data_IF_750272085484
#
_entry.id   IF_750272085484
#
_cell.length_a   1.000
_cell.length_b   1.000
_cell.length_c   1.000
_cell.angle_alpha   90.00
_cell.angle_beta   90.00
_cell.angle_gamma   90.00
#
_symmetry.space_group_name_H-M   'P 1'
#
loop_
_entity.id
_entity.type
_entity.pdbx_description
1 polymer ?
#
# COMPACT_ATOMS: atom_id res chain seq x y z
N UNK A 1 29.99 -0.95 -14.73
CA UNK A 1 29.18 -0.13 -13.60
C UNK A 1 28.77 0.68 -14.38
N UNK A 2 27.21 0.24 -13.96
CA UNK A 2 26.19 0.78 -14.90
C UNK A 2 26.14 2.35 -15.33
N UNK A 3 25.14 2.32 -16.31
CA UNK A 3 25.35 3.85 -16.46
C UNK A 3 24.25 4.09 -16.15
N UNK A 4 23.78 5.25 -15.30
CA UNK A 4 23.09 5.92 -15.05
C UNK A 4 22.10 7.00 -16.25
N UNK A 5 21.19 6.31 -16.75
CA UNK A 5 20.13 7.26 -17.93
C UNK A 5 19.92 8.23 -17.10
N UNK A 6 20.15 9.58 -16.90
CA UNK A 6 19.50 10.52 -16.39
C UNK A 6 18.51 11.06 -17.98
N UNK A 7 17.43 11.52 -18.25
CA UNK A 7 16.41 11.68 -19.01
C UNK A 7 16.15 13.32 -18.91
N UNK A 8 17.12 14.09 -19.51
CA UNK A 8 17.05 15.67 -19.39
C UNK A 8 15.75 16.15 -20.33
N UNK A 9 14.60 16.47 -19.57
CA UNK A 9 13.39 17.01 -20.38
C UNK A 9 13.48 18.51 -20.70
N UNK A 10 13.62 19.16 -21.93
CA UNK A 10 14.10 20.88 -22.04
C UNK A 10 12.01 20.83 -22.87
N UNK A 11 11.95 21.33 -21.63
CA UNK A 11 10.40 21.73 -21.94
C UNK A 11 10.64 23.32 -22.28
N UNK A 12 10.69 23.20 -23.86
CA UNK A 12 10.13 24.62 -24.57
C UNK A 12 8.55 25.38 -24.33
N UNK A 13 8.49 26.04 -23.69
CA UNK A 13 7.21 26.73 -22.81
C UNK A 13 6.65 27.28 -24.25
N UNK A 14 5.67 26.80 -24.54
CA UNK A 14 4.60 27.06 -25.66
C UNK A 14 3.27 27.50 -24.75
N UNK A 15 2.64 28.11 -25.26
CA UNK A 15 1.39 29.04 -24.39
C UNK A 15 0.74 27.98 -24.26
N UNK A 16 0.66 27.38 -24.62
CA UNK A 16 -0.98 25.70 -24.17
C UNK A 16 -0.50 25.18 -22.74
N UNK A 17 0.56 25.09 -22.51
CA UNK A 17 1.03 24.25 -21.19
C UNK A 17 0.55 24.94 -19.88
N UNK A 18 -0.84 24.72 -19.17
CA UNK A 18 -0.57 24.64 -17.68
C UNK A 18 0.23 24.10 -17.07
N UNK A 19 0.56 25.15 -16.56
CA UNK A 19 1.29 24.93 -15.28
C UNK A 19 0.73 25.20 -13.99
N UNK A 20 0.04 24.31 -13.73
CA UNK A 20 -0.44 24.32 -12.41
C UNK A 20 0.31 24.75 -11.12
N UNK A 21 1.13 26.05 -10.94
CA UNK A 21 1.87 26.57 -9.86
C UNK A 21 1.07 27.08 -8.54
N UNK A 22 0.56 25.93 -7.86
CA UNK A 22 -0.08 26.00 -6.05
C UNK A 22 0.87 24.92 -5.36
N UNK A 23 1.37 25.83 -4.69
CA UNK A 23 2.89 25.13 -3.70
C UNK A 23 3.82 25.26 -4.23
N UNK A 24 4.80 25.55 -3.28
CA UNK A 24 6.13 25.59 -4.15
C UNK A 24 6.95 24.34 -4.53
N UNK A 25 6.41 23.02 -4.70
CA UNK A 25 6.81 22.05 -4.81
C UNK A 25 6.43 21.72 -6.35
N UNK A 26 6.76 21.28 -7.72
CA UNK A 26 5.95 21.24 -8.86
C UNK A 26 6.42 19.31 -9.11
N UNK A 27 5.56 18.99 -9.41
CA UNK A 27 5.15 17.24 -9.50
C UNK A 27 5.04 17.22 -10.98
N UNK A 28 5.51 15.77 -11.80
CA UNK A 28 5.64 15.13 -12.93
C UNK A 28 4.66 13.86 -12.33
N UNK A 29 3.67 13.48 -13.20
CA UNK A 29 3.22 12.28 -13.05
C UNK A 29 2.91 10.91 -14.11
N UNK A 30 3.62 10.52 -14.18
CA UNK A 30 3.82 9.17 -15.53
C UNK A 30 2.64 8.06 -15.14
N UNK A 31 2.61 7.07 -16.07
CA UNK A 31 1.53 5.83 -15.67
C UNK A 31 2.96 5.22 -15.05
N UNK A 32 3.94 5.18 -15.19
CA UNK A 32 4.87 4.51 -14.37
C UNK A 32 5.12 4.90 -12.83
N UNK A 33 5.48 6.23 -12.94
CA UNK A 33 6.10 6.72 -11.94
C UNK A 33 5.88 8.31 -12.00
N UNK A 34 6.14 8.75 -10.28
CA UNK A 34 5.45 9.84 -9.87
C UNK A 34 7.48 10.97 -9.88
N UNK A 35 7.46 12.16 -10.28
CA UNK A 35 8.68 12.91 -9.47
C UNK A 35 8.21 14.51 -9.20
N UNK A 36 8.98 14.64 -8.22
CA UNK A 36 9.69 15.76 -7.94
C UNK A 36 10.24 16.55 -8.55
N UNK A 37 10.39 17.59 -9.15
CA UNK A 37 10.95 18.79 -9.95
C UNK A 37 11.75 19.50 -8.99
N UNK A 38 13.27 19.63 -9.24
CA UNK A 38 14.02 20.00 -8.69
C UNK A 38 14.91 21.37 -9.79
N UNK A 39 14.90 22.59 -9.13
CA UNK A 39 15.78 23.61 -10.01
C UNK A 39 17.57 22.89 -9.70
N UNK A 40 18.03 22.76 -10.24
CA UNK A 40 19.49 22.54 -10.13
C UNK A 40 20.34 24.02 -10.94
N UNK A 41 21.05 24.48 -9.99
CA UNK A 41 22.36 25.56 -10.02
C UNK A 41 23.35 24.95 -11.40
N UNK A 42 23.46 25.60 -12.51
CA UNK A 42 24.69 25.18 -13.09
C UNK A 42 25.73 26.37 -13.49
N UNK A 43 26.80 26.31 -13.51
CA UNK A 43 28.09 26.98 -13.71
C UNK A 43 28.05 27.36 -15.28
N UNK A 44 27.38 26.58 -16.51
CA UNK A 44 27.45 26.43 -17.55
C UNK A 44 26.05 27.18 -18.44
N UNK A 45 26.33 27.79 -19.61
CA UNK A 45 25.26 28.28 -20.59
C UNK A 45 25.31 27.34 -20.98
N UNK A 46 23.87 27.22 -21.37
CA UNK A 46 23.11 26.27 -22.19
C UNK A 46 22.39 26.98 -23.19
N UNK A 47 22.63 26.18 -24.59
CA UNK A 47 22.12 27.54 -25.77
C UNK A 47 21.47 25.92 -26.52
N UNK A 48 19.97 26.53 -26.86
CA UNK A 48 19.01 25.16 -27.38
C UNK A 48 19.21 25.82 -29.26
N UNK A 49 19.53 24.92 -30.32
CA UNK A 49 19.70 25.68 -31.24
C UNK A 49 18.06 24.96 -32.15
N UNK A 50 17.48 25.70 -33.02
CA UNK A 50 16.75 24.94 -33.71
C UNK A 50 16.40 26.32 -35.22
N UNK A 51 16.89 25.33 -36.44
CA UNK A 51 17.07 26.18 -37.07
C UNK A 51 18.55 26.72 -37.17
N UNK A 52 18.18 28.07 -37.73
CA UNK A 52 18.99 29.48 -37.20
C UNK A 52 19.27 30.27 -35.93
N UNK A 53 18.52 29.52 -35.13
CA UNK A 53 18.35 30.72 -34.14
C UNK A 53 18.64 29.97 -33.03
N UNK A 54 19.23 30.73 -32.04
CA UNK A 54 19.43 29.97 -30.55
C UNK A 54 19.09 30.95 -29.49
N UNK A 55 18.42 29.49 -28.40
CA UNK A 55 17.79 30.34 -27.63
C UNK A 55 18.07 29.61 -26.00
N UNK A 56 19.06 30.68 -25.24
CA UNK A 56 19.53 30.67 -23.65
C UNK A 56 18.72 30.05 -22.99
N UNK A 57 19.05 28.84 -22.76
CA UNK A 57 18.09 27.86 -21.33
C UNK A 57 18.53 29.05 -20.04
N UNK A 58 17.19 29.26 -19.67
CA UNK A 58 16.78 29.87 -18.72
C UNK A 58 17.07 29.40 -16.95
N UNK A 59 16.67 27.94 -17.03
CA UNK A 59 17.01 26.53 -16.13
C UNK A 59 17.00 25.33 -16.55
N UNK A 60 18.00 24.32 -15.93
CA UNK A 60 18.03 23.43 -15.70
C UNK A 60 17.09 22.59 -14.40
N UNK A 61 16.23 21.87 -14.95
CA UNK A 61 15.63 21.16 -14.18
C UNK A 61 15.64 19.70 -14.39
N UNK A 62 16.12 19.37 -12.50
CA UNK A 62 16.26 17.60 -12.35
C UNK A 62 14.79 17.00 -12.30
N UNK A 63 14.53 15.87 -12.23
CA UNK A 63 13.70 14.98 -11.86
C UNK A 63 13.72 14.10 -10.82
N UNK A 64 13.46 14.04 -9.73
CA UNK A 64 13.48 13.06 -9.23
C UNK A 64 12.70 12.28 -8.28
N UNK A 65 12.60 11.25 -8.91
CA UNK A 65 11.50 9.97 -8.54
C UNK A 65 11.02 10.11 -7.02
N UNK A 66 10.02 9.94 -7.00
CA UNK A 66 8.99 9.61 -5.36
C UNK A 66 8.98 8.04 -5.44
N UNK A 67 9.71 7.78 -4.86
CA UNK A 67 9.95 6.55 -4.18
C UNK A 67 8.74 6.21 -3.12
N UNK A 68 8.38 4.90 -3.28
CA UNK A 68 7.08 4.59 -2.21
C UNK A 68 7.47 4.38 -1.27
N UNK A 69 7.47 5.36 0.22
CA UNK A 69 7.66 4.81 1.75
C UNK A 69 6.70 3.89 1.84
N UNK A 70 6.42 2.71 2.01
CA UNK A 70 5.59 1.80 2.41
C UNK A 70 4.95 1.80 3.85
N UNK A 71 5.81 2.31 4.69
CA UNK A 71 5.15 2.47 5.93
C UNK A 71 4.73 4.12 6.79
N UNK A 72 5.56 5.36 5.60
CA UNK A 72 4.62 6.37 5.49
C UNK A 72 3.41 6.48 4.96
N UNK A 73 3.12 5.41 4.01
CA UNK A 73 1.56 5.37 3.08
C UNK A 73 0.56 4.60 4.28
N UNK A 74 1.15 3.94 4.68
CA UNK A 74 0.72 2.75 5.52
C UNK A 74 0.34 3.68 7.09
N UNK A 75 0.68 4.55 7.32
CA UNK A 75 0.60 5.35 8.29
C UNK A 75 -0.72 6.75 8.09
N UNK A 76 -0.57 7.30 6.73
CA UNK A 76 -1.29 7.92 6.18
C UNK A 76 -2.97 7.07 5.90
N UNK A 77 -2.70 6.35 5.23
CA UNK A 77 -4.15 5.96 4.96
C UNK A 77 -4.46 5.44 6.54
N UNK A 78 -5.68 5.38 6.18
CA UNK A 78 -7.12 5.63 7.51
C UNK A 78 -7.78 4.22 7.14
N UNK A 79 -7.71 3.79 8.06
CA UNK A 79 -8.48 2.49 8.71
C UNK A 79 -10.18 3.07 8.46
N UNK A 80 -10.82 1.95 8.04
CA UNK A 80 -11.99 2.32 7.26
C UNK A 80 -12.76 0.23 8.40
N UNK A 81 -14.46 0.03 8.47
CA UNK A 81 -14.78 -0.81 8.57
C UNK A 81 -15.07 -0.86 6.79
N UNK A 82 -15.37 -2.55 6.63
CA UNK A 82 -16.25 -2.90 5.47
C UNK A 82 -18.15 -2.30 5.27
N UNK A 83 -18.49 -1.76 6.77
CA UNK A 83 -19.67 -1.94 6.91
C UNK A 83 -20.00 -0.41 6.85
N UNK A 84 -18.75 0.70 6.79
CA UNK A 84 -18.78 2.12 6.92
C UNK A 84 -17.68 2.25 5.99
N UNK A 85 -17.54 2.61 5.02
CA UNK A 85 -16.55 2.92 4.15
C UNK A 85 -16.47 4.50 4.24
N UNK A 86 -15.33 5.14 4.92
CA UNK A 86 -15.28 6.81 4.84
C UNK A 86 -14.29 7.07 5.01
N UNK A 87 -13.67 8.32 4.39
CA UNK A 87 -12.16 9.19 4.54
C UNK A 87 -10.84 8.28 4.09
N UNK A 88 -11.07 7.92 3.17
CA UNK A 88 -9.66 7.63 2.51
C UNK A 88 -9.53 8.43 1.58
N UNK A 89 -7.89 8.19 1.14
CA UNK A 89 -7.18 9.06 0.22
C UNK A 89 -7.21 8.60 -1.00
N UNK A 90 -6.63 9.57 -1.97
CA UNK A 90 -6.22 9.25 -3.12
C UNK A 90 -4.39 8.96 -3.22
N UNK A 91 -3.58 7.72 -3.42
CA UNK A 91 -2.24 7.93 -2.84
C UNK A 91 -1.87 8.39 -4.61
N UNK A 92 -1.99 8.73 -5.39
CA UNK A 92 -1.66 9.66 -6.74
C UNK A 92 -1.42 11.01 -6.29
N UNK A 93 -2.55 11.60 -5.56
CA UNK A 93 -2.55 12.95 -5.24
C UNK A 93 -1.71 13.74 -3.66
N UNK A 94 -1.64 12.70 -2.80
CA UNK A 94 -1.37 12.91 -1.81
C UNK A 94 0.28 12.63 -1.83
N UNK A 95 0.48 11.39 -2.74
CA UNK A 95 2.21 10.86 -2.66
C UNK A 95 2.82 10.79 -3.78
N UNK A 96 2.35 11.55 -5.04
CA UNK A 96 2.65 11.59 -6.31
C UNK A 96 3.58 11.01 -6.54
N UNK A 97 2.63 9.72 -6.60
CA UNK A 97 2.91 8.25 -7.43
C UNK A 97 2.34 8.07 -8.88
N UNK A 98 3.11 7.58 -10.08
CA UNK A 98 2.29 6.85 -11.15
C UNK A 98 1.47 5.96 -10.66
N UNK A 99 0.53 5.95 -11.87
CA UNK A 99 -0.44 3.88 -11.44
C UNK A 99 0.14 3.20 -10.99
N UNK A 100 1.14 2.53 -11.69
CA UNK A 100 1.61 1.12 -11.44
C UNK A 100 2.48 1.49 -10.14
N UNK A 101 2.94 2.28 -9.80
CA UNK A 101 3.25 2.51 -8.46
C UNK A 101 2.48 2.56 -7.02
N UNK A 102 1.10 2.96 -7.60
CA UNK A 102 0.05 3.15 -6.77
C UNK A 102 -0.62 1.34 -6.65
N UNK A 103 -0.37 0.48 -7.77
CA UNK A 103 -1.00 -0.60 -8.10
C UNK A 103 0.02 -1.43 -7.13
N UNK A 104 1.16 -1.30 -7.24
CA UNK A 104 1.92 -2.09 -6.56
C UNK A 104 1.92 -2.11 -5.00
N UNK A 105 1.77 -0.51 -4.58
CA UNK A 105 1.68 -0.23 -3.42
C UNK A 105 0.40 -0.50 -2.90
N UNK A 106 -0.88 -0.45 -3.05
CA UNK A 106 -1.91 -0.98 -2.77
C UNK A 106 -2.31 -2.42 -2.76
N UNK A 107 -1.35 -3.60 -3.50
CA UNK A 107 -1.38 -4.56 -3.60
C UNK A 107 -0.83 -5.34 -2.22
N UNK A 108 0.58 -4.30 -2.18
CA UNK A 108 1.58 -5.01 -1.03
C UNK A 108 1.06 -4.77 0.45
N UNK A 109 0.59 -3.74 0.30
CA UNK A 109 -0.27 -3.08 1.82
C UNK A 109 -1.59 -3.73 2.24
N UNK A 110 -2.27 -4.60 0.78
CA UNK A 110 -3.40 -5.27 1.10
C UNK A 110 -4.57 -4.11 1.34
N UNK A 111 -4.36 -3.06 0.55
CA UNK A 111 -5.18 -2.00 -0.04
C UNK A 111 -6.73 -2.16 -0.36
N UNK A 112 -7.57 -1.80 0.23
CA UNK A 112 -9.39 -1.43 -0.52
C UNK A 112 -9.53 -0.29 -1.77
N UNK A 113 -9.32 -0.77 -2.86
CA UNK A 113 -9.46 0.69 -4.16
C UNK A 113 -11.16 0.75 -3.89
N UNK A 114 -11.75 2.13 -3.82
CA UNK A 114 -12.75 2.04 -4.35
C UNK A 114 -13.08 3.45 -5.17
N UNK A 115 -13.15 3.67 -6.52
CA UNK A 115 -12.99 4.78 -7.57
C UNK A 115 -11.36 5.61 -7.65
N UNK A 116 -10.65 5.13 -7.20
CA UNK A 116 -9.01 5.77 -6.82
C UNK A 116 -8.90 6.36 -5.49
N UNK A 117 -9.91 5.86 -4.63
CA UNK A 117 -9.78 5.95 -3.00
C UNK A 117 -9.29 4.59 -2.62
N UNK A 118 -8.17 4.88 -1.64
CA UNK A 118 -7.68 4.03 -0.86
C UNK A 118 -7.92 3.93 0.22
N UNK A 119 -8.09 2.46 1.09
CA UNK A 119 -8.67 2.59 2.17
C UNK A 119 -7.63 1.34 3.06
N UNK A 120 -7.34 1.17 4.43
CA UNK A 120 -7.28 0.00 4.80
C UNK A 120 -8.41 -0.34 5.77
N UNK A 121 -8.64 -1.40 5.86
CA UNK A 121 -9.91 -2.45 6.61
C UNK A 121 -9.36 -2.57 7.84
N UNK A 122 -9.86 -2.23 8.51
CA UNK A 122 -9.58 -2.21 10.12
C UNK A 122 -9.28 -4.13 10.26
N UNK A 123 -8.29 -4.66 11.13
CA UNK A 123 -8.47 -6.04 11.46
C UNK A 123 -9.54 -6.87 12.07
N UNK A 124 -10.03 -6.21 12.89
CA UNK A 124 -11.25 -6.92 13.47
C UNK A 124 -12.36 -7.44 12.00
N UNK A 125 -12.29 -6.74 11.06
CA UNK A 125 -13.37 -7.12 9.98
C UNK A 125 -12.70 -7.84 8.89
N UNK A 126 -11.21 -7.88 8.74
CA UNK A 126 -10.49 -8.82 8.25
C UNK A 126 -10.58 -9.97 9.20
N UNK A 127 -10.17 -9.97 10.41
CA UNK A 127 -10.58 -11.36 10.81
C UNK A 127 -12.10 -11.84 11.17
N UNK A 128 -12.54 -11.42 10.75
CA UNK A 128 -14.36 -11.86 10.34
C UNK A 128 -14.24 -12.13 8.98
N UNK A 129 -13.89 -11.90 7.89
CA UNK A 129 -13.76 -12.15 6.82
C UNK A 129 -12.61 -13.40 6.39
N UNK A 130 -11.78 -13.73 7.03
CA UNK A 130 -10.83 -14.78 7.20
C UNK A 130 -11.52 -15.94 7.47
N UNK A 131 -11.78 -15.58 8.92
CA UNK A 131 -12.63 -16.66 9.91
C UNK A 131 -13.87 -17.30 8.66
N UNK A 132 -14.79 -16.35 8.28
CA UNK A 132 -15.72 -16.69 7.24
C UNK A 132 -15.50 -17.40 6.28
N UNK A 133 -14.45 -16.95 5.35
CA UNK A 133 -14.19 -17.63 4.55
C UNK A 133 -13.43 -19.55 4.53
N UNK A 134 -12.43 -19.35 5.65
CA UNK A 134 -12.50 -20.50 6.35
C UNK A 134 -13.71 -21.83 6.23
N UNK A 135 -14.57 -20.91 7.02
CA UNK A 135 -15.64 -22.08 7.28
C UNK A 135 -16.54 -22.30 6.04
N UNK A 136 -16.38 -21.42 4.82
CA UNK A 136 -17.08 -21.85 4.03
C UNK A 136 -16.85 -22.35 2.59
N UNK A 137 -15.05 -22.48 2.80
CA UNK A 137 -14.15 -22.75 1.81
C UNK A 137 -14.57 -24.26 1.07
N UNK A 138 -14.65 -25.06 1.83
CA UNK A 138 -15.24 -26.26 1.17
C UNK A 138 -16.36 -26.96 0.67
N UNK A 139 -17.86 -25.37 0.52
CA UNK A 139 -18.88 -25.54 -0.50
C UNK A 139 -18.62 -25.39 -1.64
N UNK A 140 -19.38 -25.84 -2.49
CA UNK A 140 -19.04 -25.59 -3.97
C UNK A 140 -19.50 -24.46 -4.46
N UNK A 141 -20.55 -23.97 -3.70
CA UNK A 141 -20.94 -22.40 -3.77
C UNK A 141 -20.09 -21.40 -2.67
N UNK A 142 -19.20 -21.46 -2.68
CA UNK A 142 -18.08 -20.56 -1.89
C UNK A 142 -18.72 -19.11 -2.21
N UNK A 143 -18.20 -18.96 -3.77
CA UNK A 143 -18.48 -17.36 -3.91
C UNK A 143 -19.83 -16.85 -3.57
N UNK A 144 -20.74 -17.67 -4.03
CA UNK A 144 -22.41 -17.03 -3.15
C UNK A 144 -22.37 -17.05 -1.98
N UNK A 145 -21.59 -17.95 -1.21
CA UNK A 145 -21.77 -17.58 0.30
C UNK A 145 -21.38 -16.34 0.52
N UNK A 146 -20.44 -15.26 0.09
CA UNK A 146 -19.56 -14.48 0.55
C UNK A 146 -20.46 -13.40 -0.31
N UNK A 147 -21.27 -13.61 -0.72
CA UNK A 147 -22.16 -12.38 -1.23
C UNK A 147 -23.03 -11.56 0.24
N UNK A 148 -22.70 -12.11 1.56
CA UNK A 148 -23.27 -11.19 2.67
C UNK A 148 -22.41 -10.04 2.48
N UNK A 149 -20.93 -9.96 2.00
CA UNK A 149 -20.31 -8.85 2.02
C UNK A 149 -20.60 -7.49 0.69
N UNK A 150 -20.37 -6.49 0.88
CA UNK A 150 -20.64 -5.63 -0.30
C UNK A 150 -19.71 -6.34 -1.63
N UNK A 151 -20.10 -6.01 -3.00
CA UNK A 151 -19.12 -6.42 -4.11
C UNK A 151 -17.59 -6.17 -4.20
N UNK A 152 -17.69 -4.44 -3.87
CA UNK A 152 -16.23 -4.78 -3.43
C UNK A 152 -15.04 -4.88 -2.29
N UNK A 153 -15.87 -5.51 -1.53
CA UNK A 153 -15.21 -6.02 -0.14
C UNK A 153 -15.12 -7.21 -0.46
N UNK A 154 -15.79 -8.02 -1.65
CA UNK A 154 -16.15 -9.31 -1.75
C UNK A 154 -14.80 -9.77 -2.99
N UNK A 155 -14.83 -9.19 -3.76
CA UNK A 155 -13.79 -8.89 -4.65
C UNK A 155 -12.47 -8.25 -4.31
N UNK A 156 -12.07 -7.86 -3.54
CA UNK A 156 -10.87 -7.09 -2.86
C UNK A 156 -10.73 -8.63 -1.73
N UNK A 157 -11.72 -9.06 -0.79
CA UNK A 157 -11.36 -10.31 0.08
C UNK A 157 -10.82 -11.28 -0.60
N UNK A 158 -11.30 -11.65 -1.94
CA UNK A 158 -10.92 -13.07 -2.86
C UNK A 158 -9.83 -12.46 -3.43
N UNK A 159 -9.13 -11.67 -3.26
CA UNK A 159 -8.10 -11.34 -4.40
C UNK A 159 -6.76 -11.58 -3.30
N UNK A 160 -7.31 -11.07 -2.14
CA UNK A 160 -5.54 -10.69 -1.19
C UNK A 160 -5.98 -11.92 -0.25
N UNK A 161 -6.83 -12.70 -0.06
CA UNK A 161 -7.19 -13.58 0.83
C UNK A 161 -7.47 -15.37 0.35
N UNK A 162 -6.95 -16.39 1.39
CA UNK A 162 -7.45 -17.63 0.94
C UNK A 162 -7.92 -17.91 1.93
N UNK A 163 -8.17 -17.64 3.44
CA UNK A 163 -9.24 -17.91 4.58
C UNK A 163 -8.22 -19.45 5.46
N UNK A 164 -6.82 -19.35 5.56
CA UNK A 164 -6.03 -20.32 6.22
C UNK A 164 -5.95 -19.93 7.23
N UNK A 165 -5.12 -20.83 8.00
CA UNK A 165 -5.13 -20.98 9.83
C UNK A 165 -4.10 -19.87 9.93
N UNK A 166 -3.01 -19.89 8.98
CA UNK A 166 -1.82 -18.84 9.45
C UNK A 166 -2.58 -17.06 8.73
N UNK A 167 -3.35 -17.22 7.83
CA UNK A 167 -3.97 -15.70 7.75
C UNK A 167 -4.92 -15.64 9.25
N UNK A 168 -5.77 -16.42 9.61
CA UNK A 168 -6.66 -16.35 10.66
C UNK A 168 -5.78 -16.18 11.67
N UNK A 169 -4.81 -16.65 12.09
CA UNK A 169 -3.84 -16.40 13.13
C UNK A 169 -3.54 -15.48 13.27
N UNK A 170 -2.66 -14.56 12.26
CA UNK A 170 -2.68 -13.02 12.30
C UNK A 170 -3.18 -11.67 12.38
N UNK A 171 -4.66 -12.48 11.37
CA UNK A 171 -5.28 -11.25 11.64
C UNK A 171 -6.16 -10.78 13.31
N UNK A 172 -5.87 -12.18 13.71
CA UNK A 172 -6.89 -12.74 15.21
C UNK A 172 -5.63 -11.95 16.56
N UNK A 173 -4.33 -11.94 15.75
CA UNK A 173 -3.17 -11.51 16.73
C UNK A 173 -2.81 -9.60 16.85
N UNK A 174 -3.16 -9.24 14.73
CA UNK A 174 -3.17 -7.86 15.11
C UNK A 174 -4.86 -7.14 15.28
N UNK A 175 -5.87 -7.76 15.53
CA UNK A 175 -6.49 -7.02 16.01
C UNK A 175 -6.44 -7.35 17.68
N UNK A 176 -6.03 -7.76 18.43
CA UNK A 176 -5.64 -8.35 19.71
C UNK A 176 -5.04 -7.25 20.22
N UNK A 177 -3.87 -7.37 19.02
CA UNK A 177 -2.75 -6.21 19.10
C UNK A 177 -3.15 -4.75 19.56
N UNK A 178 -4.24 -4.13 18.60
CA UNK A 178 -5.11 -2.83 18.51
C UNK A 178 -5.53 -2.81 19.85
N UNK A 179 -6.20 -3.89 20.78
CA UNK A 179 -6.69 -3.37 21.49
C UNK A 179 -6.08 -3.97 23.09
N UNK A 180 -4.70 -4.26 22.66
CA UNK A 180 -3.55 -4.23 23.44
C UNK A 180 -3.82 -5.49 24.67
N UNK A 181 -4.71 -6.63 23.98
CA UNK A 181 -5.23 -7.41 24.16
C UNK A 181 -4.21 -8.77 23.73
N UNK A 182 -2.83 -9.17 23.75
CA UNK A 182 -2.62 -10.64 22.99
C UNK A 182 -2.78 -11.56 23.92
N UNK A 183 -2.41 -11.52 25.01
CA UNK A 183 -2.67 -12.53 25.97
C UNK A 183 -4.29 -13.20 25.69
N UNK A 184 -4.85 -12.73 24.99
CA UNK A 184 -6.40 -13.49 25.07
C UNK A 184 -6.32 -14.14 23.83
N UNK A 185 -5.58 -14.13 22.88
CA UNK A 185 -4.94 -15.34 21.57
C UNK A 185 -4.65 -16.56 21.85
N UNK A 186 -4.27 -17.14 22.44
CA UNK A 186 -4.38 -18.53 22.85
C UNK A 186 -6.05 -18.87 22.88
N UNK A 187 -6.58 -18.17 23.89
CA UNK A 187 -8.29 -18.97 23.94
C UNK A 187 -9.07 -18.56 23.32
N UNK A 188 -9.01 -17.10 22.19
CA UNK A 188 -9.91 -17.14 21.45
C UNK A 188 -9.19 -18.18 20.49
N UNK A 189 -8.15 -18.67 19.98
CA UNK A 189 -7.70 -19.56 18.80
C UNK A 189 -8.56 -20.74 18.78
N UNK A 190 -8.23 -21.27 20.85
CA UNK A 190 -8.92 -22.73 20.70
C UNK A 190 -10.61 -22.55 20.57
N UNK A 191 -10.77 -20.93 20.70
CA UNK A 191 -12.85 -21.26 20.53
C UNK A 191 -12.88 -20.91 18.89
N UNK A 192 -11.71 -20.77 18.22
CA UNK A 192 -12.13 -20.77 16.48
C UNK A 192 -11.41 -21.91 16.00
N UNK A 193 -10.85 -22.86 16.14
CA UNK A 193 -9.80 -23.97 15.61
C UNK A 193 -10.07 -24.66 16.14
N UNK A 194 -9.90 -26.14 15.96
CA UNK A 194 -9.78 -27.52 16.95
C UNK A 194 -8.37 -27.65 16.32
N UNK A 195 -7.44 -27.04 15.98
CA UNK A 195 -6.20 -27.06 15.48
C UNK A 195 -5.47 -26.81 16.27
N UNK A 196 -4.49 -27.33 17.25
CA UNK A 196 -3.10 -26.85 17.85
C UNK A 196 -2.05 -25.55 16.91
N UNK A 197 -2.26 -23.76 17.33
CA UNK A 197 -1.65 -23.64 16.44
C UNK A 197 0.27 -23.83 16.41
N UNK A 198 0.21 -23.36 14.95
CA UNK A 198 1.74 -23.85 14.22
C UNK A 198 2.85 -22.31 14.48
N UNK A 199 3.86 -22.40 14.92
CA UNK A 199 3.81 -21.18 15.59
C UNK A 199 4.65 -20.58 14.75
N UNK A 200 5.49 -21.79 14.00
CA UNK A 200 6.83 -21.55 13.32
C UNK A 200 6.17 -20.87 11.41
N UNK A 201 5.19 -22.07 11.45
CA UNK A 201 4.42 -21.66 10.12
C UNK A 201 3.78 -19.90 10.05
N UNK A 202 3.32 -19.58 11.19
CA UNK A 202 2.67 -18.55 11.61
C UNK A 202 3.69 -17.26 11.42
N UNK A 203 5.11 -17.53 12.22
CA UNK A 203 6.30 -16.33 11.90
C UNK A 203 6.60 -16.58 10.47
N UNK A 204 6.84 -17.37 10.10
CA UNK A 204 6.98 -17.90 8.27
C UNK A 204 6.02 -16.60 7.75
N UNK A 205 5.02 -16.67 7.85
CA UNK A 205 3.77 -16.21 7.24
C UNK A 205 3.94 -15.23 7.04
N UNK A 206 3.89 -14.45 8.72
CA UNK A 206 4.04 -13.22 9.18
C UNK A 206 5.24 -12.36 8.57
N UNK A 207 6.16 -13.27 7.82
CA UNK A 207 7.82 -12.70 6.90
C UNK A 207 7.34 -12.62 5.44
N UNK A 208 6.23 -13.27 5.31
CA UNK A 208 5.64 -12.83 3.99
C UNK A 208 4.65 -11.67 3.30
N UNK A 209 4.15 -10.84 4.54
CA UNK A 209 3.16 -10.00 4.92
C UNK A 209 3.52 -8.57 5.39
N UNK A 210 3.23 -7.37 4.52
CA UNK A 210 3.25 -6.53 5.25
C UNK A 210 2.69 -6.51 6.76
N UNK A 211 3.57 -6.32 7.67
CA UNK A 211 3.54 -5.52 9.09
C UNK A 211 4.43 -5.08 9.35
N UNK A 212 3.69 -3.95 9.80
CA UNK A 212 5.07 -2.50 10.46
C UNK A 212 5.56 -3.27 11.51
N UNK A 213 6.99 -2.72 11.36
CA UNK A 213 8.13 -3.32 11.92
C UNK A 213 8.16 -3.49 13.70
N UNK A 214 7.46 -2.56 14.26
CA UNK A 214 7.15 -2.54 15.94
C UNK A 214 6.08 -3.43 16.06
N UNK A 215 4.61 -3.52 15.49
CA UNK A 215 3.57 -4.40 15.29
C UNK A 215 4.71 -6.09 15.55
N UNK A 216 5.16 -6.25 14.49
CA UNK A 216 5.45 -7.67 14.15
C UNK A 216 6.74 -7.89 15.52
N UNK A 217 7.77 -7.17 15.37
CA UNK A 217 8.70 -7.44 16.59
C UNK A 217 7.69 -8.00 17.71
N UNK A 218 6.64 -7.08 18.46
CA UNK A 218 5.88 -7.42 19.80
C UNK A 218 5.10 -8.91 19.39
N UNK A 219 4.55 -8.69 17.99
CA UNK A 219 4.20 -10.45 17.92
C UNK A 219 4.49 -11.56 17.79
N UNK A 220 5.68 -11.62 17.23
CA UNK A 220 7.39 -12.15 17.18
C UNK A 220 7.56 -13.14 18.84
N UNK A 221 8.09 -11.45 20.09
CA UNK A 221 8.14 -11.70 21.07
C UNK A 221 7.19 -12.94 21.89
N UNK A 222 5.55 -11.70 21.48
CA UNK A 222 4.73 -12.77 22.07
C UNK A 222 4.51 -14.35 21.90
N UNK A 223 4.97 -15.12 20.25
CA UNK A 223 4.47 -16.11 19.73
C UNK A 223 5.73 -16.87 20.12
N UNK A 224 7.29 -16.04 20.63
CA UNK A 224 8.34 -17.11 20.93
C UNK A 224 7.80 -17.51 22.44
N UNK A 225 7.04 -16.64 23.57
CA UNK A 225 6.88 -16.83 24.59
C UNK A 225 5.43 -18.12 24.88
N UNK A 226 5.30 -18.25 24.00
CA UNK A 226 3.92 -19.60 23.67
C UNK A 226 4.25 -20.79 23.31
N UNK A 227 5.59 -20.74 22.45
CA UNK A 227 6.34 -21.56 21.85
C UNK A 227 7.00 -22.61 23.11
N UNK A 228 8.16 -21.92 23.67
CA UNK A 228 8.17 -22.27 25.23
C UNK A 228 7.71 -22.69 26.36
#
# INVERSE_FOLDING_TARGET
MGTHTNTFFVVIGNKQMSVLTGSSTAQIISKEKGYSIKSVASSNTFLIKKGSTYTKAKLVLDLVENKPDLNEIYRHVPFCSVWNISNGINMQQVFHLGDDQVVEVAKTLKLLNINNIHFKICYHDIKEIVCYMNSVKDNPEFSQMMDIYPPDIKKWALEFFKGDLNEIGLYCMLCLDEKNNLQAFLPMWKELTIEDINVNSLIEYMNTVFVENKQKERLIKYLNTIHD
#
